data_IF_402357778402
#
_entry.id   IF_402357778402
#
_cell.length_a   1.000
_cell.length_b   1.000
_cell.length_c   1.000
_cell.angle_alpha   90.00
_cell.angle_beta   90.00
_cell.angle_gamma   90.00
#
_symmetry.space_group_name_H-M   'P 1'
#
loop_
_entity.id
_entity.type
_entity.pdbx_description
1 polymer ?
#
# COMPACT_ATOMS: atom_id res chain seq x y z
N UNK A 1 -0.77 0.07 15.53
CA UNK A 1 -0.49 -0.21 14.44
C UNK A 1 0.80 0.25 14.25
N UNK A 2 2.21 0.31 13.92
CA UNK A 2 3.42 0.96 14.10
C UNK A 2 3.30 1.37 12.89
N UNK A 3 4.05 2.74 12.27
CA UNK A 3 4.29 3.28 11.47
C UNK A 3 5.73 3.95 11.11
N UNK A 4 6.55 2.76 10.25
CA UNK A 4 7.72 3.42 9.91
C UNK A 4 8.09 4.15 8.78
N UNK A 5 9.06 4.68 8.75
CA UNK A 5 9.30 5.49 7.28
C UNK A 5 10.75 4.75 7.28
N UNK A 6 11.18 4.30 6.34
CA UNK A 6 12.92 3.77 5.75
C UNK A 6 13.57 5.00 5.41
N UNK A 7 14.31 6.04 5.89
CA UNK A 7 15.24 6.96 4.77
C UNK A 7 16.07 6.66 3.99
N UNK A 8 16.20 5.36 3.76
CA UNK A 8 17.27 4.73 2.85
C UNK A 8 16.38 4.37 1.38
N UNK A 9 16.64 4.65 0.63
CA UNK A 9 16.40 4.22 -0.56
C UNK A 9 16.37 2.30 -0.70
N UNK A 10 15.15 1.79 -0.92
CA UNK A 10 15.08 0.58 -0.84
C UNK A 10 14.26 0.03 -2.12
N UNK A 11 15.15 -0.87 -2.88
CA UNK A 11 14.03 -1.47 -3.88
C UNK A 11 13.48 -2.46 -3.52
N UNK A 12 11.66 -2.51 -4.41
CA UNK A 12 11.14 -3.44 -3.88
C UNK A 12 11.31 -4.78 -5.08
N UNK A 13 11.75 -6.14 -4.97
CA UNK A 13 11.65 -7.50 -5.65
C UNK A 13 10.32 -8.52 -5.49
N UNK A 14 9.12 -7.77 -4.59
CA UNK A 14 8.42 -8.82 -4.26
C UNK A 14 8.60 -9.46 -2.87
N UNK A 15 10.00 -9.87 -2.75
CA UNK A 15 10.37 -10.87 -1.54
C UNK A 15 9.70 -10.13 0.19
N UNK A 16 9.57 -8.75 -0.20
CA UNK A 16 9.29 -7.74 1.27
C UNK A 16 7.97 -8.52 1.65
N UNK A 17 7.14 -8.70 0.54
CA UNK A 17 5.18 -8.81 0.85
C UNK A 17 5.74 -10.22 1.98
N UNK A 18 6.42 -10.88 1.96
CA UNK A 18 6.35 -12.06 2.94
C UNK A 18 5.83 -12.02 4.38
N UNK A 19 5.42 -12.89 5.45
CA UNK A 19 5.13 -12.64 6.80
C UNK A 19 6.02 -12.27 7.56
N UNK A 20 5.88 -11.49 8.46
CA UNK A 20 6.91 -10.89 9.53
C UNK A 20 7.79 -10.23 8.94
N UNK A 21 8.21 -9.37 8.11
CA UNK A 21 9.19 -8.88 7.12
C UNK A 21 9.30 -8.05 7.89
N UNK A 22 8.53 -6.88 8.24
CA UNK A 22 8.48 -6.05 9.17
C UNK A 22 9.46 -6.12 10.77
N UNK A 23 9.43 -7.10 10.98
CA UNK A 23 9.73 -7.81 12.49
C UNK A 23 10.95 -8.50 12.01
N UNK A 24 11.52 -8.97 10.85
CA UNK A 24 13.13 -9.65 10.59
C UNK A 24 13.82 -8.07 9.96
N UNK A 25 12.91 -6.97 9.79
CA UNK A 25 13.81 -5.82 9.59
C UNK A 25 14.15 -4.93 10.78
N UNK A 26 13.11 -4.73 11.44
CA UNK A 26 13.46 -3.67 12.97
C UNK A 26 12.90 -4.48 14.28
N UNK A 27 12.43 -5.88 13.99
CA UNK A 27 11.62 -6.49 15.47
C UNK A 27 10.42 -5.88 15.64
N UNK A 28 9.59 -5.12 15.02
CA UNK A 28 8.27 -4.77 14.85
C UNK A 28 7.69 -5.75 15.19
N UNK A 29 6.50 -6.01 16.47
CA UNK A 29 5.86 -7.05 17.34
C UNK A 29 4.28 -6.34 16.82
N UNK A 30 3.98 -5.68 16.68
CA UNK A 30 2.54 -5.53 15.92
C UNK A 30 1.70 -5.06 14.59
N UNK A 31 0.38 -4.72 14.54
CA UNK A 31 0.57 -4.21 13.29
C UNK A 31 1.57 -3.49 12.78
N UNK A 32 1.42 -3.30 11.18
CA UNK A 32 2.86 -2.33 10.50
C UNK A 32 2.20 -1.43 9.07
N UNK A 33 2.73 -0.35 9.37
CA UNK A 33 3.09 0.13 7.71
C UNK A 33 4.15 0.62 7.67
N UNK A 34 5.11 -0.42 6.88
CA UNK A 34 6.77 0.27 6.52
C UNK A 34 6.41 1.11 4.95
N UNK A 35 6.67 2.15 5.00
CA UNK A 35 6.81 2.96 4.12
C UNK A 35 8.51 3.17 3.45
N UNK A 36 8.34 3.41 2.32
CA UNK A 36 9.68 3.96 1.70
C UNK A 36 9.71 3.96 0.16
N UNK A 37 10.82 4.69 -0.40
CA UNK A 37 11.08 4.86 -1.83
C UNK A 37 11.67 3.92 -2.50
N UNK A 38 12.17 3.64 -3.59
CA UNK A 38 13.28 2.78 -4.59
C UNK A 38 12.74 2.31 -5.55
N UNK A 39 13.27 1.23 -6.57
CA UNK A 39 12.83 0.75 -7.78
C UNK A 39 11.86 -0.28 -7.58
N UNK A 40 10.78 -0.90 -8.51
CA UNK A 40 10.34 -2.07 -8.44
C UNK A 40 10.62 -2.51 -9.48
N UNK A 41 11.04 -3.69 -9.15
CA UNK A 41 11.22 -5.42 -10.35
C UNK A 41 10.88 -6.59 -9.42
N UNK A 42 9.65 -6.82 -9.75
CA UNK A 42 8.77 -7.85 -8.81
C UNK A 42 9.58 -9.05 -9.67
N UNK A 43 10.46 -10.10 -9.10
CA UNK A 43 10.77 -11.07 -9.59
C UNK A 43 9.15 -12.37 -9.38
N UNK A 44 9.40 -13.08 -11.05
CA UNK A 44 8.98 -14.04 -11.09
C UNK A 44 8.25 -15.11 -9.69
N UNK A 45 8.99 -15.43 -9.21
CA UNK A 45 8.95 -16.53 -8.04
C UNK A 45 8.26 -15.68 -6.40
N UNK A 46 8.22 -14.43 -7.15
CA UNK A 46 7.67 -13.75 -5.95
C UNK A 46 5.94 -12.66 -6.22
N UNK A 47 6.37 -12.99 -7.70
CA UNK A 47 4.59 -12.60 -8.33
C UNK A 47 3.51 -13.45 -7.31
N UNK A 48 2.83 -12.77 -6.79
CA UNK A 48 1.80 -13.24 -6.14
C UNK A 48 0.61 -13.30 -6.69
N UNK A 49 0.04 -12.09 -7.96
CA UNK A 49 -0.93 -12.55 -9.16
C UNK A 49 -0.40 -13.54 -10.23
N UNK A 50 -1.17 -14.15 -10.36
CA UNK A 50 -1.25 -15.00 -11.09
C UNK A 50 -1.73 -15.04 -12.34
N UNK A 51 -2.65 -13.89 -12.46
CA UNK A 51 -3.20 -13.24 -14.08
C UNK A 51 -1.86 -12.59 -14.23
N UNK A 52 -0.87 -12.03 -13.87
CA UNK A 52 -0.18 -11.16 -14.12
C UNK A 52 0.91 -11.91 -14.97
N UNK A 53 1.37 -13.22 -13.83
CA UNK A 53 2.44 -14.33 -14.13
C UNK A 53 2.19 -15.48 -15.22
N UNK A 54 0.70 -15.11 -15.47
CA UNK A 54 0.07 -16.04 -16.69
C UNK A 54 0.35 -15.19 -17.90
N UNK A 55 0.19 -14.18 -17.89
CA UNK A 55 0.12 -13.48 -19.10
C UNK A 55 1.36 -12.98 -19.57
N UNK A 56 2.70 -12.97 -18.34
CA UNK A 56 3.46 -12.85 -18.42
C UNK A 56 4.25 -11.22 -18.16
N UNK A 57 3.58 -10.87 -17.42
CA UNK A 57 3.94 -9.34 -17.60
C UNK A 57 4.59 -9.11 -16.64
N UNK A 58 5.49 -7.74 -16.83
CA UNK A 58 6.50 -7.17 -15.68
C UNK A 58 6.00 -5.97 -14.96
N UNK A 59 6.41 -6.51 -13.46
CA UNK A 59 5.95 -5.49 -12.47
C UNK A 59 7.17 -4.74 -12.29
N UNK A 60 7.00 -3.67 -12.96
CA UNK A 60 8.47 -3.05 -12.99
C UNK A 60 8.49 -1.22 -12.68
N UNK A 61 9.10 -0.62 -12.03
CA UNK A 61 8.94 1.09 -11.83
C UNK A 61 10.45 1.38 -11.94
N UNK A 62 11.42 2.35 -12.54
CA UNK A 62 12.38 3.13 -11.83
C UNK A 62 12.62 3.33 -10.62
N UNK A 63 11.48 4.17 -9.94
CA UNK A 63 10.92 4.92 -9.03
C UNK A 63 9.61 5.01 -8.55
N UNK A 64 9.81 4.62 -7.42
CA UNK A 64 7.95 4.20 -6.62
C UNK A 64 8.18 4.20 -5.16
N UNK A 65 6.85 5.25 -4.55
CA UNK A 65 6.40 4.76 -3.20
C UNK A 65 6.25 3.78 -2.80
N UNK A 66 6.58 2.66 -1.82
CA UNK A 66 6.23 1.22 -1.45
C UNK A 66 5.43 1.70 0.16
N UNK A 67 4.31 0.80 0.44
CA UNK A 67 4.13 0.68 1.24
C UNK A 67 3.42 -1.07 1.31
N UNK A 68 4.09 -1.24 2.78
CA UNK A 68 3.78 -2.88 3.23
C UNK A 68 3.11 -2.85 4.52
N UNK A 69 2.10 -3.10 4.23
CA UNK A 69 0.95 -3.23 5.19
C UNK A 69 1.28 -4.89 5.86
N UNK A 70 1.04 -4.99 7.32
CA UNK A 70 0.79 -6.02 7.69
C UNK A 70 -0.31 -6.20 9.12
N UNK A 71 -1.24 -7.01 8.93
CA UNK A 71 -2.21 -7.37 10.04
C UNK A 71 -1.87 -8.50 11.16
N UNK A 72 -2.23 -8.83 11.56
CA UNK A 72 -2.13 -10.06 12.85
C UNK A 72 -4.08 -10.55 13.61
N UNK A 73 -4.74 -9.79 12.94
CA UNK A 73 -6.04 -10.28 13.39
C UNK A 73 -6.88 -10.99 12.96
N UNK A 74 -6.33 -11.25 11.70
CA UNK A 74 -7.55 -11.99 10.88
C UNK A 74 -6.81 -12.74 9.78
N UNK A 75 -6.87 -13.74 9.11
CA UNK A 75 -6.91 -14.17 7.52
C UNK A 75 -7.39 -14.19 6.52
N UNK A 76 -8.91 -13.64 7.64
CA UNK A 76 -10.02 -13.47 6.01
C UNK A 76 -9.64 -12.98 4.52
N UNK A 77 -9.46 -13.27 3.69
CA UNK A 77 -9.22 -12.96 2.34
C UNK A 77 -10.14 -11.70 1.95
N UNK A 78 -11.34 -11.75 1.96
CA UNK A 78 -12.19 -10.62 1.80
C UNK A 78 -11.90 -9.44 2.82
N UNK A 79 -11.65 -9.46 3.84
CA UNK A 79 -11.13 -8.38 5.25
C UNK A 79 -9.74 -7.85 4.09
N UNK A 80 -8.75 -8.15 4.00
CA UNK A 80 -7.29 -8.24 3.68
C UNK A 80 -7.82 -7.42 2.07
N UNK A 81 -8.63 -8.00 1.29
CA UNK A 81 -9.00 -6.93 0.11
C UNK A 81 -10.29 -6.03 0.64
N UNK A 82 -10.60 -6.03 1.51
CA UNK A 82 -10.92 -4.51 1.53
C UNK A 82 -10.60 -3.59 2.47
N UNK A 83 -9.41 -4.07 2.70
CA UNK A 83 -8.27 -2.93 3.72
C UNK A 83 -7.58 -2.56 2.42
N UNK A 84 -7.09 -3.28 1.38
CA UNK A 84 -6.57 -2.63 0.40
C UNK A 84 -7.15 -1.63 -0.44
N UNK A 85 -8.43 -1.92 -0.48
CA UNK A 85 -9.44 -0.42 -1.15
C UNK A 85 -9.37 0.25 -0.25
N UNK A 86 -9.68 0.14 1.33
CA UNK A 86 -9.24 1.03 1.74
C UNK A 86 -8.70 2.32 2.06
N UNK A 87 -7.10 1.33 1.48
CA UNK A 87 -5.92 2.13 1.38
C UNK A 87 -6.22 2.60 0.49
N UNK A 88 -6.19 2.15 -1.18
CA UNK A 88 -6.39 2.73 -2.00
C UNK A 88 -7.27 4.27 -2.37
N UNK A 89 -8.17 3.97 -0.79
CA UNK A 89 -9.65 5.15 -1.09
C UNK A 89 -8.50 6.24 -0.15
N UNK A 90 -8.26 6.08 0.53
CA UNK A 90 -7.00 6.59 1.57
C UNK A 90 -6.10 7.79 0.61
N UNK A 91 -5.30 6.96 -0.12
CA UNK A 91 -4.40 7.24 -1.00
C UNK A 91 -5.23 8.40 -2.03
N UNK A 92 -6.26 8.50 -2.58
CA UNK A 92 -6.89 9.00 -3.54
C UNK A 92 -7.20 10.18 -3.00
N UNK A 93 -7.71 10.34 -1.52
CA UNK A 93 -7.87 11.51 -0.77
C UNK A 93 -6.56 12.52 -0.90
N UNK A 94 -5.72 11.79 0.00
CA UNK A 94 -4.64 12.33 -0.04
C UNK A 94 -4.26 13.48 -1.09
N UNK A 95 -4.03 12.44 -2.63
CA UNK A 95 -3.39 12.85 -3.59
C UNK A 95 -4.32 14.74 -3.88
N UNK A 96 -5.67 13.74 -3.67
CA UNK A 96 -6.65 15.25 -3.73
C UNK A 96 -6.28 16.43 -2.82
N UNK A 97 -6.35 15.74 -1.98
CA UNK A 97 -5.59 16.89 -0.95
C UNK A 97 -4.31 17.85 -1.54
N UNK A 98 -3.80 16.80 -2.17
CA UNK A 98 -2.38 17.66 -2.83
C UNK A 98 -2.74 18.35 -4.21
N UNK A 99 -3.58 18.22 -4.63
CA UNK A 99 -4.03 18.80 -6.09
C UNK A 99 -4.71 18.10 -7.29
N UNK A 100 -4.10 16.89 -7.35
CA UNK A 100 -3.81 15.60 -7.89
C UNK A 100 -5.50 14.95 -7.88
N UNK A 101 -5.94 15.31 -8.90
CA UNK A 101 -7.18 14.18 -9.10
C UNK A 101 -7.04 13.06 -9.43
N UNK A 102 -7.54 11.65 -9.42
CA UNK A 102 -7.38 10.48 -9.31
C UNK A 102 -8.80 9.79 -9.83
N UNK A 103 -8.40 9.23 -10.75
CA UNK A 103 -10.04 7.79 -10.87
C UNK A 103 -9.45 6.77 -10.54
N UNK A 104 -10.40 6.34 -9.13
CA UNK A 104 -10.46 4.26 -8.50
C UNK A 104 -10.92 3.73 -9.75
N UNK A 105 -10.42 2.78 -9.49
CA UNK A 105 -10.92 1.55 -10.47
C UNK A 105 -10.39 0.14 -9.45
N UNK A 106 -11.15 -0.54 -8.50
CA UNK A 106 -11.13 -1.31 -7.76
C UNK A 106 -10.11 -0.83 -6.59
N UNK A 107 -8.88 -1.68 -6.71
CA UNK A 107 -7.55 -1.35 -6.16
C UNK A 107 -6.41 -0.39 -6.87
N UNK A 108 -6.93 0.14 -8.25
CA UNK A 108 -5.86 0.90 -8.93
C UNK A 108 -6.22 2.43 -8.92
N UNK A 109 -5.25 3.02 -9.03
CA UNK A 109 -5.19 4.59 -9.19
C UNK A 109 -4.86 5.20 -10.70
N UNK A 110 -5.51 6.06 -11.19
CA UNK A 110 -5.67 6.37 -12.45
C UNK A 110 -5.14 8.06 -12.33
N UNK A 111 -4.41 8.44 -13.34
CA UNK A 111 -4.17 10.01 -13.28
C UNK A 111 -4.07 10.38 -14.66
N UNK A 112 -4.92 10.88 -15.46
CA UNK A 112 -4.97 11.27 -17.21
C UNK A 112 -4.88 9.88 -18.15
N UNK A 113 -5.76 9.12 -17.35
CA UNK A 113 -6.41 7.56 -18.06
C UNK A 113 -5.03 7.02 -17.58
N UNK A 114 -3.49 7.48 -17.28
CA UNK A 114 -2.85 6.13 -17.12
C UNK A 114 -2.72 5.84 -15.71
N UNK A 115 -2.45 4.81 -15.57
CA UNK A 115 -2.36 3.80 -14.31
C UNK A 115 -1.16 4.27 -13.69
N UNK A 116 -1.06 4.74 -12.57
CA UNK A 116 -0.62 5.74 -11.65
C UNK A 116 0.01 4.37 -10.31
N UNK A 117 -0.84 3.60 -10.03
CA UNK A 117 -0.59 2.68 -8.88
C UNK A 117 -0.43 0.77 -8.99
N UNK A 118 0.17 0.30 -8.16
CA UNK A 118 -0.08 -1.03 -8.42
C UNK A 118 -0.12 -1.06 -6.67
N UNK A 119 -0.80 -2.66 -6.74
CA UNK A 119 -1.38 -3.08 -5.41
C UNK A 119 -2.05 -4.61 -5.55
N UNK A 120 -1.65 -4.94 -4.61
CA UNK A 120 -1.31 -6.60 -4.00
C UNK A 120 -2.14 -7.01 -3.22
N UNK A 121 -2.83 -7.39 -2.56
CA UNK A 121 -3.53 -8.47 -1.52
C UNK A 121 -3.70 -9.99 -1.04
N UNK A 122 -2.63 -10.15 0.09
CA UNK A 122 -2.84 -11.67 0.10
C UNK A 122 -2.78 -12.05 1.75
N UNK A 123 -2.98 -13.21 2.08
CA UNK A 123 -2.80 -13.95 3.92
C UNK A 123 -1.58 -14.92 3.38
N UNK A 124 -0.95 -14.90 4.46
CA UNK A 124 -0.11 -15.87 5.36
C UNK A 124 -1.22 -17.09 6.39
N UNK A 125 -0.61 -17.92 6.61
CA UNK A 125 -1.12 -18.50 7.53
C UNK A 125 -0.87 -17.90 8.99
N UNK A 126 -1.07 -16.85 9.31
CA UNK A 126 -1.05 -16.00 10.42
C UNK A 126 -0.68 -14.62 10.52
N UNK A 127 -1.14 -14.14 8.99
CA UNK A 127 -1.17 -12.73 8.91
C UNK A 127 -1.57 -12.29 7.77
N UNK A 128 -2.11 -11.12 7.40
CA UNK A 128 -2.57 -10.73 5.89
C UNK A 128 -1.95 -9.49 5.67
N UNK A 129 -1.32 -9.15 4.34
CA UNK A 129 0.02 -8.73 4.05
C UNK A 129 -1.00 -7.66 2.79
N UNK A 130 -0.40 -6.34 2.55
CA UNK A 130 -0.73 -4.95 1.25
C UNK A 130 0.45 -4.87 1.17
N UNK A 131 0.76 -4.82 -0.50
CA UNK A 131 2.00 -4.20 -0.81
C UNK A 131 0.94 -3.21 -1.71
N UNK A 132 1.25 -2.05 -1.90
CA UNK A 132 1.07 -0.86 -2.61
C UNK A 132 2.40 0.09 -2.79
N UNK A 133 2.09 0.49 -4.07
CA UNK A 133 3.01 1.03 -4.80
C UNK A 133 2.63 2.61 -5.86
N UNK A 134 3.36 3.48 -5.92
CA UNK A 134 3.11 4.79 -6.04
C UNK A 134 3.94 5.29 -7.36
N UNK A 135 3.69 5.10 -8.57
CA UNK A 135 4.84 5.57 -9.29
C UNK A 135 5.08 7.53 -8.90
N UNK A 136 6.68 7.06 -8.64
CA UNK A 136 7.17 8.53 -8.66
C UNK A 136 7.30 9.06 -9.95
N UNK A 137 8.66 8.45 -10.68
CA UNK A 137 8.64 8.51 -12.36
C UNK A 137 8.55 7.39 -12.95
N UNK A 138 8.09 7.58 -14.08
CA UNK A 138 8.04 6.31 -15.09
C UNK A 138 7.77 6.88 -16.63
N UNK A 139 8.48 6.28 -17.88
CA UNK A 139 8.11 6.63 -19.21
C UNK A 139 6.72 6.39 -19.93
N UNK A 140 5.87 5.20 -18.81
CA UNK A 140 5.07 5.06 -19.77
C UNK A 140 3.87 5.21 -19.19
N UNK A 141 3.70 4.20 -17.95
CA UNK A 141 2.87 4.90 -16.62
C UNK A 141 2.35 6.15 -16.07
N UNK A 142 1.31 6.39 -15.54
CA UNK A 142 1.00 7.24 -14.73
C UNK A 142 2.23 7.62 -13.64
N UNK A 143 1.93 8.83 -13.27
CA UNK A 143 3.39 9.06 -12.28
C UNK A 143 3.41 10.78 -11.42
N UNK A 144 3.57 10.74 -10.33
CA UNK A 144 3.60 11.75 -9.48
C UNK A 144 4.35 13.25 -10.41
N UNK A 145 5.41 13.19 -10.96
CA UNK A 145 6.12 14.00 -11.35
C UNK A 145 5.37 14.78 -12.89
N UNK A 146 4.89 14.11 -13.37
CA UNK A 146 3.48 14.52 -14.37
C UNK A 146 2.92 15.61 -13.91
N UNK A 147 2.42 15.06 -12.75
CA UNK A 147 0.84 15.93 -12.14
C UNK A 147 1.61 17.10 -11.09
N UNK A 148 2.88 17.52 -11.25
CA UNK A 148 3.45 18.61 -10.13
C UNK A 148 3.89 18.55 -8.70
N UNK A 149 3.72 17.46 -8.81
CA UNK A 149 4.40 16.60 -7.69
C UNK A 149 6.36 16.09 -7.59
N UNK A 150 6.96 16.43 -7.32
CA UNK A 150 8.10 16.89 -7.40
C UNK A 150 8.56 15.66 -5.99
N UNK A 151 10.13 15.22 -6.35
CA UNK A 151 10.47 14.17 -5.53
C UNK A 151 10.42 14.67 -3.92
N UNK A 152 10.54 15.45 -3.73
CA UNK A 152 10.52 16.22 -1.77
C UNK A 152 9.09 15.91 -1.63
N UNK A 153 8.26 16.70 -2.69
CA UNK A 153 6.61 15.96 -2.04
C UNK A 153 6.54 14.96 -1.89
N UNK A 154 7.12 14.34 -2.81
CA UNK A 154 6.70 12.32 -3.03
C UNK A 154 6.84 12.08 -1.75
N UNK A 155 8.28 12.18 -0.98
CA UNK A 155 8.64 11.53 -0.01
C UNK A 155 7.82 11.87 0.82
N UNK A 156 7.30 13.18 0.72
CA UNK A 156 6.75 13.74 2.31
C UNK A 156 5.18 12.55 2.13
N UNK A 157 4.82 12.87 0.75
CA UNK A 157 3.43 11.42 1.31
C UNK A 157 3.80 10.25 1.73
N UNK A 158 5.08 9.41 1.74
CA UNK A 158 5.07 8.55 2.58
C UNK A 158 4.61 8.52 4.26
N UNK A 159 5.01 9.91 4.86
CA UNK A 159 4.93 9.81 6.07
C UNK A 159 3.06 10.37 6.12
N UNK A 160 2.88 10.98 5.28
CA UNK A 160 1.20 11.66 5.23
C UNK A 160 -0.23 10.45 4.90
N UNK A 161 0.49 9.72 4.14
CA UNK A 161 -0.38 8.57 3.71
C UNK A 161 -0.23 7.34 4.76
N UNK A 162 0.69 7.22 5.08
CA UNK A 162 1.05 6.42 6.65
C UNK A 162 0.22 6.35 7.47
N UNK A 163 -0.01 7.75 8.19
CA UNK A 163 -0.03 8.47 9.16
C UNK A 163 -1.83 8.23 8.91
N UNK A 164 -2.32 8.91 8.19
CA UNK A 164 -3.95 8.63 7.89
C UNK A 164 -4.17 7.12 7.51
N UNK A 165 -3.59 6.33 7.28
CA UNK A 165 -4.13 4.62 7.34
C UNK A 165 -3.85 4.57 8.79
N UNK A 166 -2.57 4.63 9.21
CA UNK A 166 -2.64 4.17 11.15
C UNK A 166 -3.78 4.65 11.82
N UNK A 167 -4.37 6.11 11.48
CA UNK A 167 -5.10 7.04 12.49
C UNK A 167 -6.62 6.36 12.00
N UNK A 168 -6.75 5.99 10.54
CA UNK A 168 -7.97 5.03 10.21
C UNK A 168 -8.36 3.97 10.93
N UNK A 169 -7.00 2.98 10.95
CA UNK A 169 -7.20 1.85 11.58
C UNK A 169 -7.56 2.33 12.96
N UNK A 170 -6.78 2.67 13.67
CA UNK A 170 -7.21 3.31 15.39
C UNK A 170 -8.58 3.62 15.64
N UNK A 171 -9.03 4.31 14.78
CA UNK A 171 -10.75 4.94 14.62
C UNK A 171 -11.21 3.89 14.52
N UNK A 172 -11.02 2.79 13.60
CA UNK A 172 -11.70 1.54 13.46
C UNK A 172 -11.62 0.74 14.73
N UNK A 173 -11.25 0.71 15.09
CA UNK A 173 -10.46 0.04 16.25
C UNK A 173 -11.74 0.84 17.83
N UNK A 174 -11.50 1.47 17.86
CA UNK A 174 -12.26 2.95 18.83
C UNK A 174 -13.39 2.75 18.70
N UNK A 175 -14.30 2.47 17.40
CA UNK A 175 -16.16 2.85 17.03
C UNK A 175 -16.02 0.80 17.26
N UNK A 176 -15.34 0.12 16.93
CA UNK A 176 -15.61 -1.42 17.34
C UNK A 176 -15.76 -1.29 18.90
N UNK A 177 -15.11 -0.85 20.01
CA UNK A 177 -15.26 -1.43 21.39
C UNK A 177 -16.47 -0.55 21.95
N UNK A 178 -16.72 0.60 21.13
CA UNK A 178 -17.84 1.50 21.62
C UNK A 178 -19.53 1.20 21.33
N UNK A 179 -19.35 0.32 20.13
CA UNK A 179 -20.64 0.05 19.32
C UNK A 179 -21.04 -1.18 20.24
N UNK A 180 -22.35 -1.36 20.62
CA UNK A 180 -22.95 -1.92 21.45
C UNK A 180 -23.81 -3.61 20.35
N UNK A 181 -23.32 -4.71 20.97
CA UNK A 181 -23.84 -5.62 20.55
C UNK A 181 -25.42 -5.94 19.93
N UNK A 182 -25.68 -6.22 18.38
CA UNK A 182 -27.13 -5.70 17.90
C UNK A 182 -28.56 -6.83 18.92
N UNK A 183 -27.66 -7.53 20.22
CA UNK A 183 -29.54 -7.80 20.89
C UNK A 183 -30.28 -6.87 21.90
N UNK A 184 -30.06 -6.20 20.95
CA UNK A 184 -31.07 -4.57 21.53
C UNK A 184 -32.52 -5.24 22.29
N UNK A 185 -32.61 -5.17 23.40
CA UNK A 185 -33.86 -4.77 24.32
C UNK A 185 -33.56 -3.81 24.45
#
# INVERSE_FOLDING_TARGET
>A
MECVILDEILDYDGSQISSLWAYNLKGIQQDSIVAFRGGCDVKLEHMIDLEDKRMGDSIYSPDMLHFLIEHFDSTDLKLVYARQRLFTAIVAEVLLENGVMTTRQGDDLFVDSKKLTISIASTSSVSQKVHFGINVSHDFYGNLGDVGIDEMKAVGLLGVISEKYVAEIADIEKDLRKSRPLDVV
#
